data_IF_935273028937
#
_entry.id   IF_935273028937
#
_cell.length_a   1.000
_cell.length_b   1.000
_cell.length_c   1.000
_cell.angle_alpha   90.00
_cell.angle_beta   90.00
_cell.angle_gamma   90.00
#
_symmetry.space_group_name_H-M   'P 1'
#
loop_
_entity.id
_entity.type
_entity.pdbx_description
1 polymer ?
#
# COMPACT_ATOMS: atom_id res chain seq x y z
N UNK A 1 -0.87 15.76 1.18
CA UNK A 1 -1.22 15.73 2.92
C UNK A 1 -1.80 14.33 3.11
N UNK A 2 -1.48 14.15 4.17
CA UNK A 2 -1.65 12.79 4.91
C UNK A 2 -2.96 12.41 6.01
N UNK A 3 -3.63 11.19 5.82
CA UNK A 3 -4.97 11.54 6.09
C UNK A 3 -4.44 9.86 6.77
N UNK A 4 -5.68 9.44 8.13
CA UNK A 4 -5.82 8.12 8.16
C UNK A 4 -7.09 7.90 6.97
N UNK A 5 -6.71 6.49 6.96
CA UNK A 5 -7.48 5.65 6.19
C UNK A 5 -9.16 5.20 6.68
N UNK A 6 -10.10 5.97 6.85
CA UNK A 6 -11.16 5.78 7.47
C UNK A 6 -12.50 6.67 6.43
N UNK A 7 -13.40 5.64 6.64
CA UNK A 7 -14.41 6.36 5.57
C UNK A 7 -15.12 7.73 6.20
N UNK A 8 -14.51 8.01 7.27
CA UNK A 8 -14.78 9.63 7.84
C UNK A 8 -13.81 10.61 6.84
N UNK A 9 -12.56 10.27 6.65
CA UNK A 9 -11.66 10.78 5.75
C UNK A 9 -12.07 11.02 4.91
N UNK A 10 -12.31 9.65 3.97
CA UNK A 10 -12.84 9.68 2.35
C UNK A 10 -13.93 10.37 2.40
N UNK A 11 -15.23 10.84 3.31
CA UNK A 11 -16.59 11.17 2.72
C UNK A 11 -15.30 13.03 2.53
N UNK A 12 -15.25 13.36 3.66
CA UNK A 12 -14.15 15.08 3.75
C UNK A 12 -13.42 14.94 2.30
N UNK A 13 -12.35 14.04 1.89
CA UNK A 13 -11.66 14.53 0.60
C UNK A 13 -12.83 13.69 -0.48
N UNK A 14 -13.68 13.50 -0.60
CA UNK A 14 -14.81 13.70 -1.37
C UNK A 14 -15.65 14.89 -1.69
N UNK A 15 -15.63 15.40 -0.73
CA UNK A 15 -16.80 16.49 -0.62
C UNK A 15 -15.43 17.88 -0.43
N UNK A 16 -13.95 17.77 -0.53
CA UNK A 16 -13.26 19.24 -0.75
C UNK A 16 -12.51 18.55 -2.32
N UNK A 17 -12.47 17.78 -3.17
CA UNK A 17 -12.33 17.05 -4.25
C UNK A 17 -13.23 17.32 -5.31
N UNK A 18 -14.79 17.48 -4.55
CA UNK A 18 -15.37 17.17 -5.73
C UNK A 18 -15.72 17.82 -6.99
N UNK A 19 -14.96 18.84 -7.38
CA UNK A 19 -14.34 19.60 -8.52
C UNK A 19 -13.25 18.93 -9.15
N UNK A 20 -12.90 18.28 -8.63
CA UNK A 20 -11.06 17.61 -9.21
C UNK A 20 -11.52 16.61 -9.98
N UNK A 21 -11.84 16.68 -11.35
CA UNK A 21 -12.30 15.39 -11.76
C UNK A 21 -11.22 14.62 -11.72
N UNK A 22 -9.97 14.85 -12.05
CA UNK A 22 -8.84 13.58 -11.78
C UNK A 22 -9.20 12.88 -10.70
N UNK A 23 -9.34 13.35 -9.27
CA UNK A 23 -9.50 13.18 -8.13
C UNK A 23 -11.14 12.26 -8.43
N UNK A 24 -12.25 12.57 -8.57
CA UNK A 24 -13.39 12.01 -8.74
C UNK A 24 -13.27 10.82 -9.83
N UNK A 25 -12.59 10.93 -10.77
CA UNK A 25 -12.81 9.71 -11.75
C UNK A 25 -11.78 8.65 -11.74
N UNK A 26 -10.53 9.15 -10.87
CA UNK A 26 -9.45 8.26 -10.86
C UNK A 26 -8.72 7.66 -9.33
N UNK A 27 -9.38 8.52 -8.94
CA UNK A 27 -8.44 8.72 -7.17
C UNK A 27 -9.21 7.87 -6.50
N UNK A 28 -10.41 8.50 -6.14
CA UNK A 28 -11.60 8.29 -4.91
C UNK A 28 -12.40 6.97 -5.53
N UNK A 29 -12.60 5.85 -6.54
CA UNK A 29 -13.21 4.92 -7.08
C UNK A 29 -11.92 3.70 -6.69
N UNK A 30 -10.54 4.16 -6.59
CA UNK A 30 -9.53 3.23 -6.22
C UNK A 30 -9.61 3.59 -4.86
N UNK A 31 -9.41 4.66 -3.97
CA UNK A 31 -9.66 5.11 -2.26
C UNK A 31 -10.88 3.94 -2.07
N UNK A 32 -12.32 3.89 -2.88
CA UNK A 32 -13.06 3.43 -2.31
C UNK A 32 -13.16 1.35 -2.62
N UNK A 33 -12.23 1.07 -3.78
CA UNK A 33 -12.04 -0.85 -3.44
C UNK A 33 -11.37 -0.75 -2.25
N UNK A 34 -10.31 0.34 -1.94
CA UNK A 34 -9.01 -0.38 -1.59
C UNK A 34 -9.52 -0.33 0.50
N UNK A 35 -10.23 0.76 0.43
CA UNK A 35 -11.51 0.99 1.63
C UNK A 35 -12.04 -0.21 1.85
N UNK A 36 -12.62 -0.75 1.03
CA UNK A 36 -14.05 -1.83 0.96
C UNK A 36 -12.65 -3.23 1.41
N UNK A 37 -11.51 -3.31 0.41
CA UNK A 37 -10.66 -4.43 1.01
C UNK A 37 -9.84 -3.90 2.55
N UNK A 38 -9.98 -2.70 3.07
CA UNK A 38 -8.90 -2.84 3.82
C UNK A 38 -10.68 -3.38 5.34
N UNK A 39 -11.50 -3.04 4.75
CA UNK A 39 -12.29 -3.92 5.78
C UNK A 39 -12.46 -4.92 6.05
N UNK A 40 -12.51 -5.64 5.02
CA UNK A 40 -12.47 -7.24 4.87
C UNK A 40 -10.97 -8.06 5.28
N UNK A 41 -10.08 -7.72 5.59
CA UNK A 41 -8.55 -7.59 5.58
C UNK A 41 -8.46 -6.92 7.33
N UNK A 42 -9.95 -6.81 8.33
CA UNK A 42 -9.95 -6.08 9.20
C UNK A 42 -9.23 -7.04 10.48
N UNK A 43 -8.67 -8.53 9.83
CA UNK A 43 -8.66 -9.82 10.90
C UNK A 43 -6.69 -9.12 11.00
N UNK A 44 -6.21 -8.93 10.04
CA UNK A 44 -4.74 -8.77 10.05
C UNK A 44 -4.62 -7.37 10.71
N UNK A 45 -3.90 -7.65 11.97
CA UNK A 45 -3.45 -6.72 13.15
C UNK A 45 -2.04 -6.09 12.66
N UNK A 46 -1.61 -4.88 13.19
CA UNK A 46 -0.68 -4.17 13.42
C UNK A 46 -0.17 -3.28 12.21
N UNK A 47 -1.44 -3.43 11.54
CA UNK A 47 -1.57 -2.13 10.47
C UNK A 47 -1.95 -0.91 10.64
N UNK A 48 -1.28 -0.42 9.90
CA UNK A 48 -1.83 1.47 9.98
C UNK A 48 -1.77 2.10 8.50
N UNK A 49 -3.21 1.88 8.22
CA UNK A 49 -3.65 2.63 6.92
C UNK A 49 -3.64 4.15 6.32
N UNK A 50 -2.90 4.44 5.77
CA UNK A 50 -3.06 6.19 5.60
C UNK A 50 -3.17 6.28 4.62
N UNK A 51 -3.74 7.31 3.63
CA UNK A 51 -3.81 7.64 2.55
C UNK A 51 -2.95 9.39 2.49
N UNK A 52 -2.02 9.02 1.10
CA UNK A 52 -1.59 10.43 0.69
C UNK A 52 -2.21 10.72 -0.37
N UNK A 53 -2.17 12.52 -0.35
CA UNK A 53 -3.02 12.82 -1.71
C UNK A 53 -2.26 14.50 -1.62
N UNK A 54 -2.12 14.60 -3.48
CA UNK A 54 -1.93 15.94 -3.62
C UNK A 54 -2.72 15.91 -4.72
N UNK A 55 -3.49 17.18 -5.07
CA UNK A 55 -4.20 17.61 -6.03
C UNK A 55 -3.23 17.94 -7.01
N UNK A 56 -1.88 18.45 -6.75
CA UNK A 56 -1.16 18.87 -7.48
C UNK A 56 -0.05 17.95 -8.10
N UNK A 57 0.20 17.19 -7.39
CA UNK A 57 1.05 16.39 -7.79
C UNK A 57 0.86 14.97 -7.57
N UNK A 58 0.38 13.99 -8.94
CA UNK A 58 -0.90 12.93 -8.53
C UNK A 58 0.41 11.74 -8.47
N UNK A 59 1.38 12.02 -8.71
CA UNK A 59 2.18 10.59 -8.92
C UNK A 59 2.73 10.43 -7.26
N UNK A 60 2.12 11.50 -6.42
CA UNK A 60 2.06 11.29 -4.81
C UNK A 60 0.93 10.69 -4.39
N UNK A 61 -0.14 11.04 -4.76
CA UNK A 61 -0.88 9.67 -4.13
C UNK A 61 -1.07 8.50 -4.41
N UNK A 62 -0.94 8.12 -2.71
CA UNK A 62 -0.42 6.37 -2.29
C UNK A 62 -1.78 6.24 -1.57
N UNK A 63 -1.71 4.99 -0.80
CA UNK A 63 -2.01 4.41 0.33
C UNK A 63 -0.84 3.75 1.12
N UNK A 64 -0.08 4.07 2.10
CA UNK A 64 0.63 3.87 3.19
C UNK A 64 0.14 2.99 4.42
N UNK A 65 0.56 1.87 4.68
CA UNK A 65 0.77 0.81 5.14
C UNK A 65 1.56 0.46 6.15
N UNK A 66 1.71 1.11 7.36
CA UNK A 66 2.61 1.22 8.51
C UNK A 66 2.37 -0.26 9.26
N UNK A 67 3.41 -1.31 9.36
CA UNK A 67 3.42 -2.04 9.58
C UNK A 67 3.93 -1.11 11.26
N UNK A 68 3.30 -1.58 12.25
CA UNK A 68 3.30 -1.36 13.85
C UNK A 68 4.55 -1.77 14.39
N UNK A 69 5.98 -0.88 14.30
CA UNK A 69 7.02 -1.29 14.72
C UNK A 69 7.02 0.20 15.47
N UNK A 70 6.93 0.40 17.10
CA UNK A 70 7.34 1.76 17.42
C UNK A 70 8.24 1.80 18.01
N UNK A 71 9.47 1.53 18.03
CA UNK A 71 10.79 0.76 18.45
C UNK A 71 11.91 1.52 18.08
N UNK A 72 11.93 1.78 16.66
CA UNK A 72 13.07 2.29 15.79
C UNK A 72 12.62 3.38 14.90
N UNK A 73 13.62 4.54 14.64
CA UNK A 73 13.08 5.90 13.71
C UNK A 73 13.43 5.22 12.27
N UNK A 74 15.13 4.21 12.38
CA UNK A 74 15.43 4.13 11.19
C UNK A 74 14.93 2.62 10.01
N UNK A 75 14.24 2.17 11.08
CA UNK A 75 13.44 0.95 10.34
C UNK A 75 11.53 1.37 10.54
N UNK A 76 11.27 1.58 9.16
CA UNK A 76 10.10 1.70 9.35
C UNK A 76 9.77 1.04 7.85
N UNK A 77 8.89 -0.36 8.47
CA UNK A 77 8.35 -1.14 7.83
C UNK A 77 7.00 -0.89 7.10
N UNK A 78 6.87 -0.52 5.60
CA UNK A 78 5.32 -0.46 5.32
C UNK A 78 5.33 -0.74 4.17
N UNK A 79 3.95 -0.85 3.52
CA UNK A 79 3.43 -0.97 2.15
C UNK A 79 2.89 0.20 1.76
N UNK A 80 3.00 0.48 0.55
CA UNK A 80 2.51 1.10 -0.43
C UNK A 80 1.83 0.89 -1.74
N UNK A 81 0.76 1.48 -2.32
CA UNK A 81 -0.19 0.94 -3.15
C UNK A 81 -0.26 2.44 -3.27
N UNK A 82 0.40 2.83 -5.03
CA UNK A 82 0.20 4.18 -5.67
C UNK A 82 -1.56 3.67 -6.08
N UNK A 83 -2.39 5.65 -6.36
CA UNK A 83 -3.21 5.35 -6.58
C UNK A 83 -3.56 5.82 -7.85
N UNK A 84 -2.25 4.73 -8.92
CA UNK A 84 -2.40 5.25 -10.47
C UNK A 84 -3.38 4.09 -11.31
N UNK A 85 -3.41 4.01 -12.33
CA UNK A 85 -3.87 3.14 -13.15
C UNK A 85 -3.37 1.56 -13.15
N UNK A 86 -1.96 1.55 -12.80
CA UNK A 86 -1.79 -0.29 -12.85
C UNK A 86 -1.65 -0.12 -11.07
N UNK A 87 -2.08 -1.41 -10.81
CA UNK A 87 -2.09 -1.67 -9.22
C UNK A 87 -0.74 -2.33 -9.31
N UNK A 88 -0.20 -1.93 -8.15
CA UNK A 88 1.55 -2.40 -7.42
C UNK A 88 1.74 -2.27 -6.09
N UNK A 89 2.04 -3.25 -5.61
CA UNK A 89 1.86 -3.59 -4.15
C UNK A 89 3.66 -3.40 -3.88
N UNK A 90 3.73 -2.40 -3.40
CA UNK A 90 5.69 -2.06 -3.16
C UNK A 90 5.61 -2.47 -1.25
N UNK A 91 6.46 -2.89 -1.47
CA UNK A 91 7.08 -2.72 0.33
C UNK A 91 8.36 -2.87 0.56
N UNK A 92 8.33 -1.82 1.67
CA UNK A 92 9.48 -0.66 2.02
C UNK A 92 9.99 -1.60 3.33
N UNK A 93 11.47 -2.11 3.45
CA UNK A 93 12.06 -2.67 4.65
C UNK A 93 12.56 -1.13 5.37
N UNK A 94 13.07 0.15 4.83
CA UNK A 94 13.28 0.81 5.44
C UNK A 94 13.14 2.42 5.18
N UNK A 95 13.36 3.36 5.49
CA UNK A 95 13.64 4.81 5.14
C UNK A 95 14.59 5.47 4.37
N UNK A 96 15.66 4.27 3.94
CA UNK A 96 16.43 4.37 3.37
C UNK A 96 17.49 3.60 2.38
N UNK A 97 18.04 4.05 1.38
CA UNK A 97 18.49 3.02 0.76
C UNK A 97 19.79 1.93 1.35
N UNK A 98 20.52 2.61 1.98
CA UNK A 98 21.52 1.88 3.03
C UNK A 98 21.29 0.76 3.72
N UNK A 99 20.18 1.31 4.77
CA UNK A 99 19.21 0.40 5.43
C UNK A 99 18.47 -0.75 4.75
N UNK A 100 18.00 -0.48 3.40
CA UNK A 100 17.64 -1.64 2.51
C UNK A 100 18.08 -2.11 2.42
N UNK A 101 19.50 -1.98 1.75
CA UNK A 101 20.54 -2.79 1.01
C UNK A 101 20.98 -3.99 2.31
N UNK A 102 20.85 -3.45 3.65
CA UNK A 102 21.64 -4.25 5.00
C UNK A 102 20.46 -5.27 5.20
N UNK A 103 19.61 -4.55 5.10
CA UNK A 103 18.28 -5.76 5.50
C UNK A 103 17.89 -6.85 4.38
N UNK A 104 17.78 -6.40 3.27
CA UNK A 104 18.61 -6.87 2.23
C UNK A 104 19.27 -8.49 2.39
N UNK A 105 20.32 -8.15 2.51
CA UNK A 105 21.68 -9.37 2.41
C UNK A 105 21.47 -9.49 3.24
N UNK A 106 21.30 -9.61 4.73
CA UNK A 106 20.10 -9.77 5.41
C UNK A 106 19.74 -11.12 5.24
N UNK A 107 18.35 -10.88 4.54
CA UNK A 107 17.44 -11.35 4.03
C UNK A 107 17.58 -13.10 3.33
N UNK A 108 19.04 -12.64 2.80
CA UNK A 108 19.54 -13.45 1.44
C UNK A 108 20.53 -13.94 2.14
N UNK A 109 20.87 -13.73 3.58
CA UNK A 109 21.86 -14.23 3.56
C UNK A 109 21.49 -15.66 4.94
N UNK A 110 20.41 -15.29 5.18
CA UNK A 110 19.03 -15.88 6.24
C UNK A 110 18.56 -16.95 5.56
N UNK A 111 18.41 -16.78 4.46
CA UNK A 111 17.54 -17.78 3.40
C UNK A 111 15.86 -17.47 3.67
N UNK A 112 15.61 -16.15 4.14
CA UNK A 112 14.60 -15.92 4.65
C UNK A 112 13.87 -15.50 3.22
N UNK A 113 14.73 -14.83 2.05
CA UNK A 113 14.38 -14.63 0.81
C UNK A 113 15.00 -15.28 0.01
N UNK A 114 15.00 -15.78 -1.72
CA UNK A 114 15.76 -16.18 -2.58
C UNK A 114 16.16 -14.97 -3.09
N UNK A 115 17.01 -14.59 -3.86
CA UNK A 115 17.73 -13.69 -4.71
C UNK A 115 16.73 -13.63 -5.97
N UNK A 116 16.20 -13.16 -6.82
CA UNK A 116 15.05 -12.69 -7.61
C UNK A 116 13.52 -12.98 -7.20
N UNK A 117 13.61 -13.64 -6.06
CA UNK A 117 11.99 -14.01 -6.03
C UNK A 117 11.37 -12.82 -6.02
N UNK A 118 11.24 -11.75 -6.14
CA UNK A 118 10.77 -10.54 -5.93
C UNK A 118 11.05 -9.07 -6.86
N UNK A 119 11.14 -8.41 -7.74
CA UNK A 119 11.50 -7.56 -8.27
C UNK A 119 11.53 -6.02 -7.41
N UNK A 120 12.88 -5.72 -7.53
CA UNK A 120 13.48 -4.27 -6.30
C UNK A 120 13.06 -3.62 -7.84
N UNK A 121 12.28 -1.96 -7.29
CA UNK A 121 12.57 -0.95 -8.30
C UNK A 121 13.79 0.10 -7.34
N UNK A 122 14.23 1.14 -8.02
CA UNK A 122 14.73 2.45 -7.03
C UNK A 122 14.73 3.04 -8.77
N UNK A 123 13.75 3.99 -8.15
CA UNK A 123 14.13 5.68 -8.95
C UNK A 123 14.49 6.61 -8.45
N UNK A 124 15.23 7.09 -9.24
CA UNK A 124 16.22 8.75 -8.89
C UNK A 124 14.54 9.72 -8.07
N UNK A 125 14.86 10.15 -6.94
CA UNK A 125 14.13 10.06 -5.25
C UNK A 125 13.60 9.15 -4.65
N UNK A 126 13.18 7.83 -5.17
CA UNK A 126 12.60 6.82 -4.35
C UNK A 126 13.79 5.96 -3.51
N UNK A 127 13.22 5.34 -2.51
CA UNK A 127 13.94 4.13 -1.77
C UNK A 127 13.69 3.27 -2.48
N UNK A 128 14.86 2.10 -2.53
CA UNK A 128 14.27 1.23 -3.30
C UNK A 128 13.39 0.19 -2.23
N UNK A 129 12.42 -0.97 -2.85
CA UNK A 129 11.50 -1.44 -2.58
C UNK A 129 11.20 -2.47 -3.20
N UNK A 130 10.72 -3.71 -2.49
CA UNK A 130 10.05 -4.97 -3.62
C UNK A 130 8.58 -4.53 -3.90
N UNK A 131 8.41 -5.29 -5.15
CA UNK A 131 7.02 -5.22 -6.09
C UNK A 131 6.40 -7.12 -5.68
N UNK A 132 5.20 -6.75 -5.14
CA UNK A 132 5.09 -7.61 -5.33
C UNK A 132 3.64 -8.67 -4.78
N UNK A 133 3.26 -8.12 -6.00
CA UNK A 133 1.83 -7.88 -6.41
C UNK A 133 2.07 -9.35 -7.61
N UNK A 134 1.21 -10.56 -7.86
CA UNK A 134 1.92 -11.84 -8.54
C UNK A 134 1.42 -11.58 -10.09
N UNK A 135 -0.43 -11.22 -10.04
CA UNK A 135 -0.51 -11.49 -11.30
C UNK A 135 -1.34 -9.83 -11.49
N UNK A 136 -1.61 -9.50 -10.56
CA UNK A 136 -2.60 -8.03 -11.04
C UNK A 136 -1.47 -7.17 -11.28
N UNK A 137 -2.18 -6.22 -12.90
CA UNK A 137 -1.32 -5.39 -13.32
C UNK A 137 -1.71 -4.40 -13.08
N UNK A 138 -3.42 -3.99 -13.54
CA UNK A 138 -4.68 -3.16 -13.44
C UNK A 138 -5.68 -3.54 -12.29
N UNK A 139 -6.13 -2.36 -11.78
CA UNK A 139 -7.61 -2.43 -11.32
C UNK A 139 -8.91 -3.11 -12.36
N UNK A 140 -10.08 -3.54 -11.97
CA UNK A 140 -10.71 -4.30 -12.91
C UNK A 140 -11.64 -2.85 -13.03
N UNK A 141 -11.97 -2.69 -14.50
CA UNK A 141 -12.34 -1.58 -14.73
C UNK A 141 -14.40 -1.56 -14.84
N UNK A 142 -14.45 -2.64 -14.71
CA UNK A 142 -16.41 -2.41 -14.17
C UNK A 142 -16.26 -2.50 -12.66
N UNK A 143 -15.11 -2.86 -11.75
CA UNK A 143 -15.50 -2.09 -10.47
C UNK A 143 -15.26 -0.86 -10.55
N UNK A 144 -13.97 -0.14 -10.41
CA UNK A 144 -14.35 1.32 -11.03
C UNK A 144 -15.24 1.52 -11.57
N UNK A 145 -15.85 1.30 -12.78
CA UNK A 145 -16.84 2.23 -13.08
C UNK A 145 -17.91 2.61 -12.27
N UNK A 146 -18.54 1.11 -11.15
CA UNK A 146 -19.66 0.81 -10.39
C UNK A 146 -19.38 1.86 -9.16
N UNK A 147 -17.76 1.72 -8.93
CA UNK A 147 -17.79 3.26 -7.58
C UNK A 147 -17.87 4.53 -8.44
N UNK A 148 -17.54 4.88 -9.74
CA UNK A 148 -17.70 6.32 -10.33
C UNK A 148 -19.09 6.56 -10.36
N UNK A 149 -20.00 5.43 -10.26
CA UNK A 149 -21.38 6.06 -10.29
C UNK A 149 -22.19 6.06 -8.77
N UNK A 150 -21.04 5.92 -7.95
CA UNK A 150 -22.18 5.96 -6.26
C UNK A 150 -21.22 6.29 -5.17
N UNK A 151 -22.31 7.36 -4.73
CA UNK A 151 -21.62 8.27 -3.13
C UNK A 151 -21.98 7.05 -2.19
N UNK A 152 -22.30 5.89 -2.23
CA UNK A 152 -21.76 5.15 -1.48
C UNK A 152 -20.52 4.24 -0.86
N UNK A 153 -20.23 4.83 0.64
CA UNK A 153 -18.55 4.01 0.70
C UNK A 153 -18.85 2.50 1.32
N UNK A 154 -20.13 2.33 1.23
CA UNK A 154 -20.76 0.74 2.15
C UNK A 154 -20.46 -0.29 1.36
N UNK A 155 -20.78 -0.17 -0.06
CA UNK A 155 -20.68 -0.76 -0.87
C UNK A 155 -19.45 -2.00 -1.10
N UNK A 156 -20.03 -3.24 -0.74
CA UNK A 156 -19.09 -4.07 -0.81
C UNK A 156 -18.40 -5.01 -2.15
N UNK A 157 -17.87 -4.09 -3.28
CA UNK A 157 -17.36 -4.09 -3.95
C UNK A 157 -16.17 -4.23 -4.34
N UNK A 158 -15.70 -5.70 -3.74
CA UNK A 158 -14.23 -5.91 -3.86
C UNK A 158 -13.62 -6.22 -5.17
N UNK A 159 -12.25 -5.76 -5.19
CA UNK A 159 -11.65 -6.45 -6.56
C UNK A 159 -11.07 -7.60 -6.48
N UNK A 160 -10.97 -8.84 -6.35
CA UNK A 160 -10.78 -9.94 -5.47
C UNK A 160 -9.41 -10.33 -6.13
N UNK A 161 -8.69 -9.53 -7.14
CA UNK A 161 -7.54 -9.81 -7.59
C UNK A 161 -6.42 -8.81 -6.59
N UNK A 162 -7.17 -7.58 -6.40
CA UNK A 162 -6.04 -6.76 -6.12
C UNK A 162 -6.14 -7.45 -4.34
N UNK A 163 -7.72 -7.74 -3.60
CA UNK A 163 -7.39 -7.89 -2.62
C UNK A 163 -6.74 -9.47 -2.07
N UNK A 164 -6.32 -10.46 -2.92
CA UNK A 164 -5.81 -11.89 -2.99
C UNK A 164 -4.23 -11.20 -2.98
N UNK A 165 -3.82 -10.48 -3.83
CA UNK A 165 -2.29 -9.44 -4.22
C UNK A 165 -2.34 -8.82 -2.54
N UNK A 166 -2.37 -8.48 -2.34
CA UNK A 166 -2.59 -7.17 -1.18
C UNK A 166 -2.44 -8.70 0.03
N UNK A 167 -3.71 -9.37 0.38
CA UNK A 167 -3.44 -10.59 1.44
C UNK A 167 -1.93 -11.39 1.41
N UNK A 168 -1.93 -11.84 -0.16
CA UNK A 168 -0.79 -12.39 0.20
C UNK A 168 0.58 -12.13 0.59
N UNK A 169 0.85 -10.57 0.14
CA UNK A 169 1.73 -9.59 0.58
C UNK A 169 2.05 -9.70 2.06
N UNK A 170 0.84 -9.42 2.52
CA UNK A 170 1.11 -9.46 4.53
C UNK A 170 1.12 -10.86 4.97
N UNK A 171 0.55 -11.94 4.09
CA UNK A 171 1.26 -13.18 4.77
C UNK A 171 2.60 -13.38 4.77
N UNK A 172 2.91 -13.00 3.21
CA UNK A 172 4.43 -13.07 3.15
C UNK A 172 5.20 -12.48 3.90
N UNK A 173 4.91 -10.60 4.16
CA UNK A 173 6.17 -9.96 4.59
C UNK A 173 6.08 -9.52 6.10
N UNK A 174 4.41 -10.03 6.26
CA UNK A 174 4.59 -9.55 7.83
C UNK A 174 5.62 -10.15 8.54
N UNK A 175 5.23 -12.12 8.56
CA UNK A 175 6.45 -12.72 9.06
C UNK A 175 7.86 -12.31 9.08
N UNK A 176 7.85 -11.58 7.97
CA UNK A 176 9.53 -10.96 7.48
C UNK A 176 10.13 -10.21 8.34
N UNK A 177 8.75 -9.16 8.36
CA UNK A 177 8.41 -7.74 8.93
C UNK A 177 9.12 -8.22 10.72
N UNK A 178 8.39 -9.48 11.23
CA UNK A 178 8.71 -9.42 12.67
C UNK A 178 10.13 -10.46 13.14
N UNK A 179 10.40 -11.02 12.14
CA UNK A 179 11.97 -11.46 12.10
C UNK A 179 13.14 -10.61 12.20
N UNK A 180 12.61 -9.67 11.12
CA UNK A 180 13.82 -8.51 11.31
C UNK A 180 13.64 -7.52 12.40
N UNK A 181 12.17 -7.59 13.45
CA UNK A 181 12.22 -6.69 14.39
C UNK A 181 12.51 -7.65 15.94
N UNK A 182 12.87 -8.69 15.80
CA UNK A 182 13.21 -9.72 16.42
C UNK A 182 14.60 -9.76 16.37
N UNK A 183 15.89 -9.73 15.07
CA UNK A 183 17.00 -10.35 14.92
C UNK A 183 17.12 -8.56 15.29
N UNK A 184 16.85 -7.36 15.35
CA UNK A 184 17.87 -6.37 15.27
C UNK A 184 16.99 -5.37 16.46
N UNK A 185 16.13 -6.27 17.10
CA UNK A 185 15.61 -5.45 18.46
C UNK A 185 14.99 -4.27 18.54
N UNK A 186 14.53 -3.91 17.27
CA UNK A 186 13.78 -2.91 16.89
C UNK A 186 12.54 -2.48 16.95
#
# INVERSE_FOLDING_TARGET
>A
MKYTFTATNLAKLSEEYSENQNFVLTTLPRLKILHAIKKDLNTITNLEWNIEYSPVNINMNRITIHYKNQTCKDFNFFYEIPLSLNFELRVYLSNSSIHFIDLYNFLLEKEILTKDQFSIKAAYHTIPHFIINKKTKRYDINIINKYSYTNEFNKNLIDENVKNDIQSGFEIFNPVFDQIIEQFKI
#
